data_IF_818025493272
#
_entry.id   IF_818025493272
#
_cell.length_a   1.000
_cell.length_b   1.000
_cell.length_c   1.000
_cell.angle_alpha   90.00
_cell.angle_beta   90.00
_cell.angle_gamma   90.00
#
_symmetry.space_group_name_H-M   'P 1'
#
loop_
_entity.id
_entity.type
_entity.pdbx_description
1 polymer ?
#
# COMPACT_ATOMS: atom_id res chain seq x y z
N UNK A 1 -42.81 6.11 2.73
CA UNK A 1 -41.96 5.26 3.68
C UNK A 1 -40.88 5.12 2.78
N UNK A 2 -41.29 3.76 2.11
CA UNK A 2 -39.99 2.71 1.45
C UNK A 2 -38.94 3.40 0.73
N UNK A 3 -39.61 4.42 -0.34
CA UNK A 3 -38.41 5.57 -0.57
C UNK A 3 -37.45 5.89 0.16
N UNK A 4 -37.73 6.38 1.27
CA UNK A 4 -36.64 7.19 1.85
C UNK A 4 -35.68 5.99 2.54
N UNK A 5 -36.06 5.24 3.00
CA UNK A 5 -35.69 3.83 3.53
C UNK A 5 -33.98 3.56 2.75
N UNK A 6 -34.42 3.49 0.99
CA UNK A 6 -33.74 3.13 -0.04
C UNK A 6 -32.73 3.97 -0.18
N UNK A 7 -33.50 5.30 -0.34
CA UNK A 7 -32.57 6.98 -0.15
C UNK A 7 -31.45 6.94 0.70
N UNK A 8 -31.81 6.30 1.79
CA UNK A 8 -30.59 6.44 3.18
C UNK A 8 -29.76 5.73 3.07
N UNK A 9 -30.19 4.28 2.81
CA UNK A 9 -29.08 2.79 2.26
C UNK A 9 -28.17 3.40 0.99
N UNK A 10 -29.02 3.69 0.04
CA UNK A 10 -27.90 4.25 -1.37
C UNK A 10 -26.76 4.84 -1.11
N UNK A 11 -27.59 6.16 0.22
CA UNK A 11 -26.35 7.25 1.03
C UNK A 11 -25.21 6.67 1.09
N UNK A 12 -25.78 5.69 2.73
CA UNK A 12 -24.70 4.65 3.46
C UNK A 12 -23.75 4.13 2.48
N UNK A 13 -24.15 3.02 1.16
CA UNK A 13 -23.50 2.39 0.56
C UNK A 13 -22.20 3.24 -0.39
N UNK A 14 -22.90 4.69 -0.35
CA UNK A 14 -22.27 5.60 -1.41
C UNK A 14 -20.71 6.07 -0.33
N UNK A 15 -21.13 6.44 0.71
CA UNK A 15 -20.18 6.84 1.78
C UNK A 15 -19.26 5.93 1.87
N UNK A 16 -19.47 4.82 2.42
CA UNK A 16 -19.00 3.82 2.69
C UNK A 16 -17.76 3.39 1.31
N UNK A 17 -18.17 3.51 0.40
CA UNK A 17 -16.88 3.05 -1.03
C UNK A 17 -16.95 4.40 -1.23
N UNK A 18 -16.96 5.55 -0.87
CA UNK A 18 -16.20 7.07 -1.06
C UNK A 18 -15.20 6.91 -0.11
N UNK A 19 -14.92 6.34 0.88
CA UNK A 19 -14.08 6.06 2.33
C UNK A 19 -13.11 4.95 1.85
N UNK A 20 -13.62 4.34 1.34
CA UNK A 20 -12.51 3.27 0.89
C UNK A 20 -12.14 3.91 -0.25
N UNK A 21 -12.41 4.47 -1.32
CA UNK A 21 -11.57 4.90 -2.17
C UNK A 21 -10.80 6.02 -1.66
N UNK A 22 -10.80 7.01 -0.61
CA UNK A 22 -10.46 7.72 0.28
C UNK A 22 -8.83 6.97 1.11
N UNK A 23 -9.27 6.08 1.62
CA UNK A 23 -8.11 4.77 2.62
C UNK A 23 -7.63 4.56 1.11
N UNK A 24 -7.33 3.94 0.22
CA UNK A 24 -6.61 3.87 -0.71
C UNK A 24 -5.74 4.98 -1.60
N UNK A 25 -6.27 5.88 -1.95
CA UNK A 25 -5.49 7.00 -2.12
C UNK A 25 -4.66 7.26 -1.22
N UNK A 26 -4.85 7.31 0.01
CA UNK A 26 -3.93 7.87 1.21
C UNK A 26 -3.19 6.38 1.15
N UNK A 27 -3.05 5.30 0.77
CA UNK A 27 -1.99 4.51 1.06
C UNK A 27 -0.78 4.41 -0.51
N UNK A 28 -1.71 4.83 -1.29
CA UNK A 28 -0.83 5.10 -2.62
C UNK A 28 0.00 6.39 -2.14
N UNK A 29 -0.69 7.26 -1.68
CA UNK A 29 0.08 8.56 -1.59
C UNK A 29 1.05 8.61 -0.87
N UNK A 30 1.11 7.72 0.32
CA UNK A 30 2.19 7.24 1.39
C UNK A 30 3.29 5.89 0.79
N UNK A 31 3.05 5.24 -0.17
CA UNK A 31 3.70 4.46 -0.74
C UNK A 31 4.72 5.37 -1.80
N UNK A 32 3.77 6.20 -2.63
CA UNK A 32 4.69 6.74 -3.59
C UNK A 32 5.99 8.21 -2.99
N UNK A 33 5.45 8.63 -2.37
CA UNK A 33 6.36 9.75 -1.08
C UNK A 33 7.68 8.78 -0.50
N UNK A 34 7.09 7.38 0.50
CA UNK A 34 8.52 6.82 0.58
C UNK A 34 9.37 6.33 -0.47
N UNK A 35 8.72 5.88 -1.52
CA UNK A 35 9.31 5.36 -2.87
C UNK A 35 10.08 6.82 -3.59
N UNK A 36 9.93 8.08 -3.60
CA UNK A 36 10.44 9.18 -3.78
C UNK A 36 11.29 9.58 -2.85
N UNK A 37 11.34 9.39 -2.09
CA UNK A 37 12.83 9.74 -0.76
C UNK A 37 13.50 8.72 -0.70
N UNK A 38 13.16 7.45 -0.84
CA UNK A 38 14.14 6.38 -1.34
C UNK A 38 15.09 6.73 -2.34
N UNK A 39 14.64 7.09 -3.86
CA UNK A 39 15.22 7.21 -4.77
C UNK A 39 16.62 8.90 -4.20
N UNK A 40 15.72 9.72 -4.02
CA UNK A 40 16.00 11.15 -3.76
C UNK A 40 17.51 10.25 -2.89
N UNK A 41 17.26 10.12 -2.32
CA UNK A 41 18.48 9.72 -0.61
C UNK A 41 19.56 8.50 -1.60
N UNK A 42 18.72 7.72 -2.07
CA UNK A 42 20.10 7.10 -2.60
C UNK A 42 20.75 7.51 -3.95
N UNK A 43 20.00 8.67 -4.45
CA UNK A 43 21.15 9.46 -5.54
C UNK A 43 22.16 10.39 -4.64
N UNK A 44 21.52 10.90 -4.00
CA UNK A 44 22.35 11.94 -3.20
C UNK A 44 23.79 10.87 -2.64
N UNK A 45 23.54 10.05 -1.65
CA UNK A 45 24.54 9.15 -1.14
C UNK A 45 25.18 8.55 -2.25
N UNK A 46 24.34 8.13 -3.76
CA UNK A 46 25.74 7.27 -4.98
C UNK A 46 26.80 8.97 -4.97
N UNK A 47 26.07 10.03 -5.53
CA UNK A 47 26.89 11.38 -6.22
C UNK A 47 27.80 11.58 -5.00
N UNK A 48 27.80 11.45 -3.39
CA UNK A 48 28.64 11.64 -2.33
C UNK A 48 29.80 10.55 -2.52
N UNK A 49 29.42 9.56 -2.76
CA UNK A 49 30.72 8.59 -2.51
C UNK A 49 30.99 8.24 -4.06
N UNK A 50 30.72 8.53 -5.09
CA UNK A 50 31.24 8.72 -6.04
C UNK A 50 32.35 9.92 -6.31
N UNK A 51 31.77 10.76 -5.44
CA UNK A 51 32.77 12.25 -5.98
C UNK A 51 33.97 12.25 -4.25
N UNK A 52 34.07 11.01 -3.71
CA UNK A 52 35.20 11.25 -2.57
C UNK A 52 36.20 10.06 -3.03
N UNK A 53 35.58 9.07 -4.07
CA UNK A 53 36.51 8.15 -4.76
C UNK A 53 38.15 8.51 -4.26
N UNK A 54 38.66 7.66 -4.08
CA UNK A 54 40.52 7.74 -4.63
C UNK A 54 40.83 7.08 -5.32
N UNK A 55 42.17 7.46 -6.36
CA UNK A 55 42.39 6.92 -7.43
C UNK A 55 42.94 5.63 -7.00
N UNK A 56 42.15 4.37 -7.99
CA UNK A 56 41.87 2.97 -7.95
C UNK A 56 40.44 2.54 -7.39
N UNK A 57 40.05 3.34 -6.55
CA UNK A 57 39.09 3.00 -5.87
C UNK A 57 37.75 2.95 -6.76
N UNK A 58 36.50 1.61 -6.40
CA UNK A 58 35.60 1.31 -7.22
C UNK A 58 34.71 1.69 -6.33
N UNK A 59 33.26 2.44 -6.44
CA UNK A 59 32.12 2.77 -5.92
C UNK A 59 31.40 0.94 -5.98
N UNK A 60 31.35 0.09 -6.45
CA UNK A 60 31.05 -1.26 -6.30
C UNK A 60 31.23 -1.94 -5.03
N UNK A 61 31.74 -1.59 -4.22
CA UNK A 61 31.68 -2.31 -3.36
C UNK A 61 30.16 -2.39 -2.06
N UNK A 62 30.34 -3.48 -1.71
CA UNK A 62 29.02 -4.03 -0.82
C UNK A 62 28.50 -2.88 -0.26
N UNK A 63 29.12 -2.60 0.65
CA UNK A 63 29.08 -1.62 2.02
C UNK A 63 28.10 -0.46 1.18
N UNK A 64 28.13 0.26 0.17
CA UNK A 64 27.42 1.43 -0.41
C UNK A 64 26.30 1.15 -1.13
N UNK A 65 26.10 -0.22 -0.80
CA UNK A 65 24.87 -1.15 -1.33
C UNK A 65 23.60 -1.14 -0.15
N UNK A 66 24.26 -1.14 1.33
CA UNK A 66 23.24 -1.80 2.42
C UNK A 66 22.46 -0.42 2.53
N UNK A 67 22.47 0.51 2.83
CA UNK A 67 21.53 1.68 3.23
C UNK A 67 20.18 1.18 2.08
N UNK A 68 20.66 1.00 0.42
CA UNK A 68 19.64 1.13 -0.61
C UNK A 68 18.82 -0.02 -0.35
N UNK A 69 19.76 -1.29 0.12
CA UNK A 69 18.85 -2.98 0.29
C UNK A 69 18.21 -3.31 1.70
N UNK A 70 18.41 -2.39 2.81
CA UNK A 70 17.90 -2.27 3.61
C UNK A 70 16.54 -1.61 4.14
N UNK A 71 16.37 -0.06 3.27
CA UNK A 71 15.60 0.30 3.13
C UNK A 71 14.63 -0.37 1.64
N UNK A 72 15.23 -1.08 1.01
CA UNK A 72 14.55 -1.28 -0.24
C UNK A 72 13.53 -2.50 0.55
N UNK A 73 13.79 -3.42 1.36
CA UNK A 73 13.19 -4.36 2.12
C UNK A 73 12.03 -3.58 2.82
N UNK A 74 12.06 -2.46 3.76
CA UNK A 74 10.89 -1.71 3.87
C UNK A 74 10.16 -1.12 2.88
N UNK A 75 10.26 -0.34 1.62
CA UNK A 75 9.89 -0.08 0.58
C UNK A 75 9.01 -1.70 0.30
N UNK A 76 9.51 -2.56 0.19
CA UNK A 76 9.01 -3.79 -0.64
C UNK A 76 7.60 -4.29 0.42
N UNK A 77 7.86 -4.18 1.83
CA UNK A 77 6.75 -4.39 2.37
C UNK A 77 5.89 -3.52 2.46
N UNK A 78 5.84 -1.96 2.10
CA UNK A 78 5.07 -1.36 2.21
C UNK A 78 4.23 -1.45 0.83
N UNK A 79 5.07 -1.73 -0.33
CA UNK A 79 4.86 -2.24 -1.61
C UNK A 79 3.18 -3.53 -1.29
N UNK A 80 3.85 -4.14 -0.67
CA UNK A 80 3.04 -5.69 -0.18
C UNK A 80 1.39 -5.10 0.42
N UNK A 81 2.03 -4.08 1.24
CA UNK A 81 0.78 -3.73 2.04
C UNK A 81 -0.07 -2.67 1.32
N UNK A 82 0.24 -2.00 0.44
CA UNK A 82 -0.85 -1.37 -0.66
C UNK A 82 -1.33 -1.74 -1.72
N UNK A 83 -0.64 -2.62 -2.34
CA UNK A 83 -0.72 -3.53 -3.81
C UNK A 83 -1.30 -4.78 -3.53
N UNK A 84 -0.96 -5.89 -2.21
CA UNK A 84 -0.81 -6.76 -2.29
C UNK A 84 -2.05 -7.97 -2.31
N UNK A 85 -3.29 -6.79 -1.28
CA UNK A 85 -4.38 -7.26 -1.51
C UNK A 85 -5.42 -7.45 -2.93
N UNK A 86 -4.96 -6.59 -3.95
CA UNK A 86 -5.12 -6.79 -5.22
C UNK A 86 -4.42 -8.00 -5.82
N UNK A 87 -2.99 -8.12 -5.94
CA UNK A 87 -1.62 -8.72 -6.27
C UNK A 87 -2.51 -10.57 -6.00
N UNK A 88 -2.63 -10.67 -4.78
CA UNK A 88 -2.28 -12.29 -4.33
C UNK A 88 -3.48 -12.80 -4.20
N UNK A 89 -4.98 -11.88 -3.08
CA UNK A 89 -6.11 -12.28 -3.01
C UNK A 89 -7.29 -12.14 -4.34
N UNK A 90 -6.85 -10.95 -5.04
CA UNK A 90 -7.97 -10.80 -7.02
C UNK A 90 -8.87 -10.38 -5.93
N UNK A 91 -9.97 -9.31 -6.33
CA UNK A 91 -11.23 -9.05 -6.03
C UNK A 91 -12.31 -10.29 -5.57
N UNK A 92 -11.98 -11.69 -6.64
CA UNK A 92 -13.03 -12.72 -6.17
C UNK A 92 -12.71 -12.91 -4.74
N UNK A 93 -11.79 -13.26 -3.88
CA UNK A 93 -11.61 -13.67 -2.85
C UNK A 93 -11.94 -12.19 -1.81
N UNK A 94 -11.90 -11.14 -2.09
CA UNK A 94 -12.44 -10.08 -1.51
C UNK A 94 -14.28 -10.36 -1.14
N UNK A 95 -14.71 -10.89 -2.46
CA UNK A 95 -16.02 -10.23 -2.59
C UNK A 95 -16.52 -11.90 -1.66
N UNK A 96 -16.11 -12.83 -2.38
CA UNK A 96 -15.95 -14.43 -1.40
C UNK A 96 -16.31 -13.68 -0.04
N UNK A 97 -15.12 -13.01 0.99
CA UNK A 97 -15.18 -13.34 2.53
C UNK A 97 -16.47 -11.73 3.20
N UNK A 98 -16.45 -10.84 2.02
CA UNK A 98 -17.90 -9.92 2.39
C UNK A 98 -18.94 -10.90 2.51
N UNK A 99 -18.64 -11.87 1.58
CA UNK A 99 -20.01 -12.57 1.30
C UNK A 99 -19.92 -13.40 2.66
N UNK A 100 -18.95 -14.00 2.78
CA UNK A 100 -19.12 -14.86 4.66
C UNK A 100 -19.74 -14.12 5.51
N UNK A 101 -18.64 -13.08 5.37
CA UNK A 101 -19.37 -12.49 6.85
C UNK A 101 -20.46 -11.68 7.25
N UNK A 102 -20.64 -11.40 5.95
CA UNK A 102 -22.76 -11.37 6.22
C UNK A 102 -23.41 -12.13 6.13
N UNK A 103 -23.32 -13.69 5.89
CA UNK A 103 -23.84 -14.24 6.03
C UNK A 103 -23.62 -15.24 7.21
N UNK A 104 -22.34 -15.02 8.61
CA UNK A 104 -22.16 -15.28 9.57
C UNK A 104 -22.86 -14.36 10.57
N UNK A 105 -23.07 -13.20 10.25
CA UNK A 105 -24.07 -12.38 11.16
C UNK A 105 -25.43 -12.76 11.02
N UNK A 106 -25.57 -12.77 9.20
CA UNK A 106 -27.31 -13.17 9.66
C UNK A 106 -27.18 -14.27 10.79
N UNK A 107 -26.68 -15.50 10.53
CA UNK A 107 -26.80 -16.67 11.25
C UNK A 107 -27.10 -16.53 12.93
N UNK A 108 -25.84 -15.26 13.13
CA UNK A 108 -25.88 -15.01 14.48
C UNK A 108 -27.36 -14.34 15.12
N UNK A 109 -27.34 -13.88 14.54
CA UNK A 109 -29.03 -12.46 14.69
C UNK A 109 -30.16 -13.50 14.54
N UNK A 110 -30.23 -14.78 14.09
CA UNK A 110 -31.27 -15.62 13.94
C UNK A 110 -31.78 -16.48 15.14
N UNK A 111 -30.42 -16.64 15.49
CA UNK A 111 -29.99 -17.17 17.09
C UNK A 111 -30.54 -16.73 18.00
#
# INVERSE_FOLDING_TARGET
MRNKVEMDYNNLQSEDRYAEAQKKVKKLKGFYSHLMIYILVNIFIFVLNVKDLSPGESYFKLENFFTAFFWGIGLFFHGLSVFGGNIFFGKNWEERKIKEFMEKEKSEKWE
#
